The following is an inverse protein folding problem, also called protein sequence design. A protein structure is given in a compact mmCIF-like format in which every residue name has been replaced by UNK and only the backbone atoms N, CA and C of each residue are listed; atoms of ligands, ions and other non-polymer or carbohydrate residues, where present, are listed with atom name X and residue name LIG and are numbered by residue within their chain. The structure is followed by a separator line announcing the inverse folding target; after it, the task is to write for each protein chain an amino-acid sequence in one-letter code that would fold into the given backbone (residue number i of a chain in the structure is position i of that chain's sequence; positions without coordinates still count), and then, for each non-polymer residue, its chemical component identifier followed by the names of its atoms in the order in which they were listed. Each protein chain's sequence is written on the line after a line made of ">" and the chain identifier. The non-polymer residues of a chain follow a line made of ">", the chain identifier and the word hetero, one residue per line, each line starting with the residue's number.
data_IF_747308391359
#
_entry.id   IF_747308391359
#
_cell.length_a   1.000
_cell.length_b   1.000
_cell.length_c   1.000
_cell.angle_alpha   90.00
_cell.angle_beta   90.00
_cell.angle_gamma   90.00
#
_symmetry.space_group_name_H-M   'P 1'
#
loop_
_entity.id
_entity.type
_entity.pdbx_description
1 polymer ?
#
# COMPACT_ATOMS: atom_id res chain seq x y z
N UNK A 1 -14.32 1.96 -8.85
CA UNK A 1 -12.42 2.12 -9.96
C UNK A 1 -12.00 0.68 -10.42
N UNK A 2 -11.45 0.75 -11.91
CA UNK A 2 -10.41 -0.39 -12.15
C UNK A 2 -9.21 -0.10 -11.82
N UNK A 3 -8.06 -1.21 -11.54
CA UNK A 3 -7.18 -1.08 -11.38
C UNK A 3 -6.01 -0.40 -12.31
N UNK A 4 -6.26 -0.53 -13.69
CA UNK A 4 -6.07 0.07 -14.69
C UNK A 4 -5.89 1.56 -15.02
N UNK A 5 -6.76 1.80 -14.04
CA UNK A 5 -7.34 3.49 -14.30
C UNK A 5 -6.65 4.35 -13.27
N UNK A 6 -6.45 3.62 -11.79
CA UNK A 6 -5.64 3.88 -10.95
C UNK A 6 -4.10 4.18 -11.64
N UNK A 7 -4.00 2.96 -11.94
CA UNK A 7 -2.30 3.36 -12.41
C UNK A 7 -2.16 4.17 -13.59
N UNK A 8 -3.21 4.91 -14.57
CA UNK A 8 -2.98 6.13 -15.47
C UNK A 8 -2.39 7.39 -14.60
N UNK A 9 -3.31 7.33 -13.07
CA UNK A 9 -3.27 9.08 -12.16
C UNK A 9 -1.69 8.49 -12.08
N UNK A 10 -0.94 7.23 -11.90
CA UNK A 10 0.75 7.45 -11.53
C UNK A 10 0.53 7.13 -10.00
N UNK A 11 1.59 6.11 -9.36
CA UNK A 11 1.50 6.13 -8.45
C UNK A 11 2.43 7.01 -7.55
N UNK A 12 1.45 7.46 -6.99
CA UNK A 12 2.31 8.82 -5.78
C UNK A 12 3.23 8.34 -4.63
N UNK A 13 3.11 7.30 -3.90
CA UNK A 13 3.38 6.81 -2.67
C UNK A 13 4.67 5.54 -3.20
N UNK A 14 4.69 5.43 -4.45
CA UNK A 14 5.89 4.09 -4.36
C UNK A 14 6.91 4.94 -4.73
N UNK A 15 7.55 4.24 -4.45
CA UNK A 15 9.35 4.42 -4.11
C UNK A 15 10.00 3.26 -4.68
N UNK A 16 11.09 3.40 -5.85
CA UNK A 16 12.00 2.32 -5.85
C UNK A 16 13.28 2.03 -5.23
N UNK A 17 13.54 3.00 -3.97
CA UNK A 17 14.31 3.20 -3.32
C UNK A 17 14.51 2.88 -2.17
N UNK A 18 15.31 1.18 -1.11
CA UNK A 18 14.80 1.01 -0.19
C UNK A 18 14.78 1.71 1.26
N UNK A 19 15.88 3.17 0.28
CA UNK A 19 16.67 3.82 2.13
C UNK A 19 16.40 5.03 2.13
N UNK A 20 15.16 5.29 2.31
CA UNK A 20 14.49 6.99 2.42
C UNK A 20 14.83 7.40 3.60
N UNK A 21 15.12 8.79 3.70
CA UNK A 21 16.19 9.25 4.63
C UNK A 21 15.10 10.31 5.42
N UNK A 22 14.46 10.04 6.98
CA UNK A 22 14.02 10.25 7.74
C UNK A 22 12.55 9.41 7.52
N UNK A 23 12.30 8.42 6.75
CA UNK A 23 11.12 7.25 7.24
C UNK A 23 11.77 5.99 7.73
N UNK A 24 10.66 5.40 8.53
CA UNK A 24 11.10 4.04 9.00
C UNK A 24 10.31 3.33 8.56
N UNK A 25 10.58 1.70 8.25
CA UNK A 25 10.47 1.00 8.24
C UNK A 25 9.09 0.47 9.08
N UNK A 26 7.66 0.55 8.15
CA UNK A 26 6.65 0.10 9.21
C UNK A 26 6.56 -1.40 8.95
N UNK A 27 6.89 -2.24 8.01
CA UNK A 27 6.78 -3.10 7.82
C UNK A 27 6.97 -3.70 6.67
N UNK A 28 7.33 -5.07 5.93
CA UNK A 28 7.33 -6.01 5.16
C UNK A 28 6.69 -7.33 5.01
N UNK A 29 6.30 -7.64 4.35
CA UNK A 29 5.14 -8.73 3.63
C UNK A 29 5.91 -9.09 2.37
N UNK A 30 6.07 -10.87 2.34
CA UNK A 30 6.67 -11.57 1.22
C UNK A 30 6.01 -12.72 1.22
N UNK A 31 4.95 -12.61 0.11
CA UNK A 31 3.88 -13.85 -0.21
C UNK A 31 4.69 -14.48 -1.87
N UNK A 32 5.13 -15.69 -1.82
CA UNK A 32 5.71 -15.92 -3.51
C UNK A 32 6.51 -14.99 -4.11
N UNK A 33 6.14 -14.58 -5.10
CA UNK A 33 6.82 -13.73 -6.15
C UNK A 33 6.30 -12.13 -5.65
N UNK A 34 5.57 -12.45 -4.70
CA UNK A 34 5.15 -10.51 -3.96
C UNK A 34 5.96 -10.22 -3.10
N UNK A 35 6.48 -9.10 -2.65
CA UNK A 35 6.68 -8.56 -2.02
C UNK A 35 6.51 -7.23 -1.96
N UNK A 36 6.23 -6.25 -0.61
CA UNK A 36 5.37 -5.10 -0.18
C UNK A 36 6.25 -4.54 0.64
N UNK A 37 6.71 -3.74 1.01
CA UNK A 37 7.47 -2.88 2.10
C UNK A 37 6.62 -1.34 1.94
N UNK A 38 6.32 -1.35 3.40
CA UNK A 38 5.77 0.49 3.80
C UNK A 38 6.88 0.60 4.51
N UNK A 39 6.96 2.01 4.01
CA UNK A 39 7.74 3.13 5.01
C UNK A 39 6.98 4.06 5.40
N UNK A 40 7.03 4.86 6.43
CA UNK A 40 6.06 5.88 7.28
C UNK A 40 7.32 7.07 7.99
N UNK A 41 6.74 8.29 7.61
CA UNK A 41 7.99 9.13 8.08
C UNK A 41 6.26 9.68 8.91
N UNK A 42 7.25 9.86 10.90
CA UNK A 42 6.36 10.21 12.15
C UNK A 42 6.83 11.61 12.25
N UNK A 43 6.25 12.55 12.65
CA UNK A 43 6.28 13.84 13.05
C UNK A 43 5.36 13.91 14.42
N UNK A 44 5.83 14.47 16.05
CA UNK A 44 4.68 14.52 16.99
C UNK A 44 3.87 12.82 17.29
N UNK A 45 4.60 12.08 17.11
CA UNK A 45 3.56 10.85 17.33
C UNK A 45 2.77 10.60 16.43
N UNK A 46 2.15 11.15 15.12
CA UNK A 46 1.78 11.39 14.09
C UNK A 46 2.42 10.79 12.85
N UNK A 47 1.80 9.84 11.91
CA UNK A 47 2.24 9.77 10.59
C UNK A 47 1.88 11.12 9.40
N UNK A 48 3.54 11.59 8.88
CA UNK A 48 3.15 12.49 8.29
C UNK A 48 2.72 12.47 6.79
N UNK A 49 3.65 11.06 6.85
CA UNK A 49 4.03 10.87 4.66
C UNK A 49 3.77 9.30 5.08
N UNK A 50 3.77 8.53 3.71
CA UNK A 50 3.73 7.26 4.09
C UNK A 50 3.69 6.91 2.33
N UNK A 51 4.92 6.33 2.32
CA UNK A 51 5.62 5.42 1.48
C UNK A 51 6.13 3.95 0.91
N UNK A 52 5.34 3.07 0.24
CA UNK A 52 6.00 1.87 -0.29
C UNK A 52 6.91 1.55 -1.62
N UNK A 53 7.30 0.24 -1.22
CA UNK A 53 8.24 -0.57 -2.14
C UNK A 53 7.63 -1.87 -2.56
N UNK A 54 7.41 -2.16 -3.50
CA UNK A 54 7.00 -3.72 -4.23
C UNK A 54 7.51 -4.32 -5.06
N UNK A 55 7.19 -5.31 -5.45
CA UNK A 55 7.48 -6.39 -6.66
C UNK A 55 6.72 -5.34 -8.14
N UNK A 56 7.10 -5.08 -8.96
CA UNK A 56 6.95 -3.81 -9.95
C UNK A 56 5.75 -4.96 -10.86
N UNK A 57 6.23 -6.41 -10.90
CA UNK A 57 5.42 -6.80 -11.87
C UNK A 57 3.65 -7.22 -11.63
N UNK A 58 3.19 -6.58 -10.32
CA UNK A 58 2.01 -7.05 -9.93
C UNK A 58 1.09 -5.34 -10.02
N UNK A 59 0.50 -5.15 -10.91
CA UNK A 59 0.02 -3.89 -11.02
C UNK A 59 -1.14 -3.80 -9.53
N UNK A 60 -2.04 -5.14 -9.53
CA UNK A 60 -2.82 -5.23 -7.98
C UNK A 60 -2.33 -4.95 -7.31
N UNK A 61 -1.70 -5.26 -7.21
CA UNK A 61 -0.40 -5.12 -5.59
C UNK A 61 0.13 -3.47 -5.43
N UNK A 62 0.66 -2.94 -6.40
CA UNK A 62 1.08 -1.76 -6.83
C UNK A 62 -0.53 -0.73 -6.01
N UNK A 63 -1.37 -0.71 -6.59
CA UNK A 63 -2.35 -0.20 -6.72
C UNK A 63 -3.09 0.02 -4.95
N UNK A 64 -3.15 -1.19 -4.92
CA UNK A 64 -3.63 -0.93 -2.97
C UNK A 64 -2.52 -0.49 -2.26
N UNK A 65 -1.58 -0.93 -2.78
CA UNK A 65 -0.17 -0.33 -1.59
C UNK A 65 -0.15 1.25 -1.90
N UNK A 66 -0.40 1.78 -2.89
CA UNK A 66 -0.13 3.34 -3.22
C UNK A 66 -1.46 3.96 -2.19
N UNK A 67 -2.43 3.41 -2.60
CA UNK A 67 -3.75 3.93 -1.56
C UNK A 67 -3.65 3.42 -0.37
N UNK A 68 -3.53 2.60 0.46
CA UNK A 68 -3.03 2.44 1.37
C UNK A 68 -2.07 3.68 2.19
N UNK A 69 -1.00 3.82 1.57
CA UNK A 69 0.02 4.53 2.29
C UNK A 69 -0.86 6.13 1.98
N UNK A 70 -1.44 6.16 0.78
CA UNK A 70 -2.74 7.59 1.18
C UNK A 70 -3.61 7.47 2.23
N UNK A 71 -4.46 6.34 2.50
CA UNK A 71 -5.11 6.36 3.49
C UNK A 71 -4.32 6.91 4.94
N UNK A 72 -3.24 6.10 5.08
CA UNK A 72 -2.43 6.09 6.04
C UNK A 72 -1.89 7.47 6.59
N UNK A 73 -1.87 8.71 5.26
CA UNK A 73 -1.38 9.60 5.40
C UNK A 73 -2.52 10.67 5.76
N UNK A 74 -3.90 10.32 5.38
CA UNK A 74 -4.91 11.40 5.44
C UNK A 74 -5.37 11.06 7.20
N UNK A 75 -5.16 9.64 7.44
CA UNK A 75 -5.23 9.68 8.96
C UNK A 75 -4.37 9.83 10.12
N UNK A 76 -3.47 9.95 9.57
CA UNK A 76 -1.92 10.28 10.45
C UNK A 76 -1.35 8.91 11.38
N UNK A 77 -2.40 7.89 10.96
CA UNK A 77 -2.28 7.09 11.73
C UNK A 77 -2.13 4.99 10.87
N UNK A 78 -2.38 4.20 11.25
CA UNK A 78 -2.28 2.55 10.73
C UNK A 78 -3.63 1.99 10.93
N UNK A 79 -4.50 2.62 11.31
CA UNK A 79 -6.01 2.57 11.63
C UNK A 79 -6.69 2.63 10.00
N UNK A 80 -6.47 1.58 9.59
CA UNK A 80 -7.27 1.85 7.77
C UNK A 80 -8.68 0.94 7.89
N UNK A 81 -9.50 0.93 7.05
CA UNK A 81 -10.23 0.33 7.05
C UNK A 81 -10.30 -0.32 5.57
N UNK A 82 -9.54 -1.47 5.39
CA UNK A 82 -9.39 -2.43 4.48
C UNK A 82 -10.50 -2.49 3.53
N UNK A 83 -11.54 -2.62 4.09
CA UNK A 83 -12.41 -2.66 2.95
C UNK A 83 -12.90 -1.78 2.08
N UNK A 84 -13.03 -0.69 2.69
CA UNK A 84 -12.75 0.77 1.66
C UNK A 84 -12.15 0.53 0.38
N UNK A 85 -10.43 0.17 0.73
CA UNK A 85 -10.05 -0.28 -0.32
C UNK A 85 -10.53 -1.44 -1.40
N UNK A 86 -11.20 -2.44 -0.76
CA UNK A 86 -11.72 -3.53 -1.54
C UNK A 86 -13.22 -2.57 -2.66
N UNK A 87 -13.77 -1.57 -1.70
CA UNK A 87 -14.91 -0.89 -2.51
C UNK A 87 -14.42 0.13 -3.46
N UNK A 88 -13.33 0.84 -2.94
CA UNK A 88 -12.56 1.33 -4.13
C UNK A 88 -12.31 1.12 -5.58
N UNK A 89 -12.03 -0.38 -5.47
CA UNK A 89 -11.62 -1.34 -6.71
C UNK A 89 -12.73 -1.98 -7.11
N UNK A 90 -14.41 -2.09 -6.95
CA UNK A 90 -15.27 -2.54 -6.72
C UNK A 90 -15.70 -2.85 -8.47
N UNK A 91 -14.89 -2.20 -9.13
CA UNK A 91 -14.97 -2.36 -10.84
C UNK A 91 -14.10 -3.52 -11.53
N UNK A 92 -13.29 -3.73 -10.89
CA UNK A 92 -12.09 -4.70 -11.17
C UNK A 92 -12.69 -6.11 -10.96
N UNK A 93 -12.64 -6.53 -12.07
CA UNK A 93 -12.94 -8.23 -12.18
C UNK A 93 -12.81 -9.05 -11.10
N UNK A 94 -11.73 -9.20 -11.04
CA UNK A 94 -11.05 -10.04 -10.16
C UNK A 94 -10.43 -9.75 -8.67
N UNK A 95 -11.74 -9.29 -8.11
CA UNK A 95 -12.18 -9.07 -6.94
C UNK A 95 -11.53 -9.99 -5.75
N UNK A 96 -11.11 -11.24 -6.13
CA UNK A 96 -10.52 -12.16 -4.88
C UNK A 96 -8.27 -12.37 -4.91
N UNK A 97 -8.37 -11.82 -6.24
CA UNK A 97 -7.00 -11.41 -6.38
C UNK A 97 -6.87 -9.88 -5.57
N UNK A 98 -7.53 -9.13 -5.65
CA UNK A 98 -7.82 -7.84 -5.28
C UNK A 98 -7.45 -8.12 -3.24
N UNK A 99 -8.09 -9.00 -2.72
CA UNK A 99 -8.24 -9.38 -1.66
C UNK A 99 -6.99 -10.14 -0.93
N UNK A 100 -7.04 -11.03 -1.57
CA UNK A 100 -5.29 -11.46 -2.22
C UNK A 100 -4.39 -11.07 -1.78
N UNK A 101 -4.21 -9.69 -2.97
CA UNK A 101 -3.08 -8.51 -2.62
C UNK A 101 -3.18 -7.86 -1.54
N UNK A 102 -4.48 -7.39 -1.00
CA UNK A 102 -4.83 -6.76 -0.09
C UNK A 102 -4.16 -6.96 1.50
N UNK A 103 -4.38 -8.63 1.68
CA UNK A 103 -4.03 -9.47 2.38
C UNK A 103 -2.47 -9.39 2.53
N UNK A 104 -1.38 -9.57 2.00
CA UNK A 104 0.01 -8.90 2.14
C UNK A 104 0.28 -7.67 2.18
N UNK A 105 -0.57 -6.63 2.13
CA UNK A 105 -0.48 -5.20 1.97
C UNK A 105 -0.60 -5.01 3.85
N UNK A 106 -2.06 -5.65 3.96
CA UNK A 106 -2.35 -5.43 5.80
C UNK A 106 -1.50 -6.09 6.49
N UNK A 107 -0.67 -7.79 6.38
CA UNK A 107 0.57 -7.84 6.86
C UNK A 107 1.93 -6.87 7.04
N UNK A 108 2.08 -6.73 5.86
CA UNK A 108 2.91 -5.40 6.06
C UNK A 108 3.15 -3.94 6.93
N UNK A 109 1.82 -3.47 7.15
CA UNK A 109 1.25 -2.77 7.71
C UNK A 109 0.74 -2.92 9.44
N UNK A 110 0.64 -3.86 9.49
CA UNK A 110 -0.47 -4.06 10.92
C UNK A 110 0.85 -4.91 11.70
N UNK A 111 1.98 -5.18 10.79
CA UNK A 111 2.70 -6.27 11.53
C UNK A 111 2.56 -8.01 11.52
N UNK A 112 3.09 -8.64 11.05
CA UNK A 112 2.61 -10.23 11.31
C UNK A 112 3.26 -11.14 12.78
#
# INVERSE_FOLDING_TARGET
>A
MKVSEYHKQGLKNFVEEENLSGYEILGEAKEKVHRVRCFIKKEDGKIIDAKFNASKRCKKLLAIADLVCEKIKENGSVDINFDEILQFFKEEKEQDKMKARLEIVKKAVLGG
#
